data_IF_579630912711
#
_entry.id   IF_579630912711
#
_cell.length_a   1.000
_cell.length_b   1.000
_cell.length_c   1.000
_cell.angle_alpha   90.00
_cell.angle_beta   90.00
_cell.angle_gamma   90.00
#
_symmetry.space_group_name_H-M   'P 1'
#
loop_
_entity.id
_entity.type
_entity.pdbx_description
1 polymer ?
#
# COMPACT_ATOMS: atom_id res chain seq x y z
N UNK A 1 31.44 -13.61 28.03
CA UNK A 1 30.83 -13.09 27.90
C UNK A 1 29.86 -13.73 26.32
N UNK A 2 29.28 -14.40 26.12
CA UNK A 2 28.57 -14.42 25.16
C UNK A 2 26.66 -13.39 25.25
N UNK A 3 26.88 -12.98 24.36
CA UNK A 3 25.76 -12.25 24.22
C UNK A 3 24.68 -12.55 23.75
N UNK A 4 23.65 -13.55 23.59
CA UNK A 4 22.59 -14.51 22.86
C UNK A 4 22.07 -13.22 22.23
N UNK A 5 22.35 -13.13 20.71
CA UNK A 5 21.75 -12.35 19.91
C UNK A 5 20.40 -13.13 19.58
N UNK A 6 19.00 -12.49 20.63
CA UNK A 6 17.73 -12.40 20.50
C UNK A 6 17.30 -12.93 19.31
N UNK A 7 17.23 -13.58 18.06
CA UNK A 7 16.64 -12.95 16.85
C UNK A 7 14.96 -12.74 17.43
N UNK A 8 14.70 -11.94 17.37
CA UNK A 8 13.58 -11.30 17.17
C UNK A 8 12.86 -12.01 15.88
N UNK A 9 11.84 -13.02 16.12
CA UNK A 9 11.23 -13.55 14.58
C UNK A 9 11.04 -12.49 13.55
N UNK A 10 10.75 -12.12 12.30
CA UNK A 10 10.95 -11.14 11.26
C UNK A 10 9.42 -11.25 11.41
N UNK A 11 8.75 -10.20 11.70
CA UNK A 11 7.37 -9.84 11.52
C UNK A 11 6.83 -10.56 10.37
N UNK A 12 5.67 -11.14 9.89
CA UNK A 12 5.41 -11.64 8.68
C UNK A 12 4.70 -10.35 8.13
N UNK A 13 4.85 -9.11 8.14
CA UNK A 13 4.04 -8.44 7.59
C UNK A 13 4.94 -7.27 7.13
N UNK A 14 5.45 -7.10 6.34
CA UNK A 14 6.18 -5.88 5.69
C UNK A 14 5.68 -4.74 5.81
N UNK A 15 6.34 -3.17 6.08
CA UNK A 15 5.44 -2.23 6.27
C UNK A 15 6.49 -1.18 5.39
N UNK A 16 5.89 -0.61 4.31
CA UNK A 16 6.78 0.81 3.79
C UNK A 16 5.76 1.87 3.76
N UNK A 17 6.45 3.22 4.44
CA UNK A 17 5.81 4.62 4.27
C UNK A 17 6.18 5.03 3.04
N UNK A 18 4.21 5.87 2.72
CA UNK A 18 4.26 6.32 0.91
C UNK A 18 4.53 7.92 1.02
N UNK A 19 4.11 8.33 1.68
CA UNK A 19 4.58 9.52 2.70
C UNK A 19 4.29 9.87 4.35
N UNK A 20 4.93 11.11 4.33
CA UNK A 20 5.03 11.55 5.84
C UNK A 20 4.70 13.11 5.57
N UNK A 21 3.49 13.88 5.96
CA UNK A 21 3.54 15.05 5.74
C UNK A 21 3.35 15.77 6.84
N UNK A 22 3.61 16.96 6.94
CA UNK A 22 3.53 17.59 7.87
C UNK A 22 2.04 19.01 7.67
N UNK A 23 0.54 18.41 8.53
CA UNK A 23 -0.08 18.76 8.31
C UNK A 23 -0.86 20.17 9.53
N UNK A 24 -1.10 21.25 9.53
CA UNK A 24 -1.46 22.26 10.18
C UNK A 24 -3.15 22.33 10.56
N UNK A 25 -3.35 23.11 11.56
CA UNK A 25 -4.91 23.11 11.95
C UNK A 25 -5.27 24.74 13.08
N UNK A 26 -5.57 25.61 12.41
CA UNK A 26 -6.09 26.59 12.82
C UNK A 26 -6.59 26.70 13.86
N UNK A 27 -6.56 26.98 14.93
CA UNK A 27 -7.12 27.26 16.24
C UNK A 27 -7.00 28.47 17.15
N UNK A 28 -7.67 28.93 17.86
CA UNK A 28 -7.37 30.27 18.81
C UNK A 28 -5.97 30.29 19.55
N UNK A 29 -5.62 30.84 19.23
CA UNK A 29 -4.04 31.62 19.20
C UNK A 29 -2.93 30.95 18.69
N UNK A 30 -3.07 30.61 17.30
CA UNK A 30 -2.05 29.96 16.49
C UNK A 30 -2.81 28.93 15.61
N UNK A 31 -1.66 28.33 15.41
CA UNK A 31 -1.52 26.91 14.33
C UNK A 31 -1.00 25.78 15.41
N UNK A 32 -1.76 24.47 15.14
CA UNK A 32 -1.66 23.57 15.75
C UNK A 32 -0.65 22.46 14.55
N UNK A 33 0.24 22.11 14.70
CA UNK A 33 1.20 21.05 13.86
C UNK A 33 0.85 19.99 13.66
N UNK A 34 0.51 19.07 13.32
CA UNK A 34 0.86 17.55 13.42
C UNK A 34 1.75 16.83 12.14
N UNK A 35 1.49 15.18 11.93
CA UNK A 35 2.11 14.43 11.03
C UNK A 35 1.15 13.80 10.54
N UNK A 36 0.78 13.41 9.20
CA UNK A 36 0.14 12.42 8.92
C UNK A 36 0.86 11.94 7.76
N UNK A 37 0.94 10.14 8.27
CA UNK A 37 1.52 9.27 7.25
C UNK A 37 1.22 7.99 6.76
N UNK A 38 1.23 8.21 5.23
CA UNK A 38 0.17 6.94 4.84
C UNK A 38 1.33 5.88 4.48
N UNK A 39 0.79 4.58 5.07
CA UNK A 39 1.92 3.17 5.35
C UNK A 39 0.94 2.18 4.93
N UNK A 40 1.65 1.33 3.85
CA UNK A 40 1.53 -0.15 3.03
C UNK A 40 1.65 -0.86 4.09
N UNK A 41 0.77 -1.70 4.12
CA UNK A 41 1.47 -3.38 5.19
C UNK A 41 0.63 -4.06 4.13
N UNK A 42 1.58 -5.21 4.05
CA UNK A 42 1.42 -6.42 3.42
C UNK A 42 2.34 -7.67 3.67
N UNK A 43 2.39 -9.00 3.30
CA UNK A 43 3.14 -10.01 3.69
C UNK A 43 3.86 -10.29 2.40
N UNK A 44 3.53 -9.80 1.04
CA UNK A 44 4.27 -10.03 -0.12
C UNK A 44 3.82 -11.56 -0.57
N UNK A 45 3.06 -12.47 -0.02
CA UNK A 45 2.14 -13.43 0.17
C UNK A 45 0.62 -13.35 -0.23
N UNK A 46 0.15 -11.98 -1.10
CA UNK A 46 -1.11 -12.18 -1.48
C UNK A 46 -2.13 -11.00 -0.53
N UNK A 47 -1.71 -10.75 0.74
CA UNK A 47 -2.45 -10.17 1.85
C UNK A 47 -1.69 -8.34 1.68
N UNK A 48 -2.36 -7.47 1.44
CA UNK A 48 -2.03 -5.69 1.23
C UNK A 48 -2.84 -5.12 1.99
N UNK A 49 -2.83 -4.02 2.49
CA UNK A 49 -3.18 -3.05 3.24
C UNK A 49 -2.85 -1.58 3.36
N UNK A 50 -3.70 -0.89 2.96
CA UNK A 50 -3.02 0.40 3.51
C UNK A 50 -3.92 1.23 4.09
N UNK A 51 -3.18 2.12 5.27
CA UNK A 51 -3.71 2.62 6.68
C UNK A 51 -2.80 4.37 6.52
N UNK A 52 -3.71 5.05 7.00
CA UNK A 52 -3.17 6.61 7.47
C UNK A 52 -2.87 6.89 8.64
N UNK A 53 -2.05 7.52 9.40
CA UNK A 53 -1.68 7.63 10.71
C UNK A 53 -1.42 9.20 10.87
N UNK A 54 -2.37 9.75 11.33
CA UNK A 54 -2.44 11.26 12.55
C UNK A 54 -1.42 11.33 13.97
N UNK A 55 -0.45 12.15 13.74
CA UNK A 55 -0.02 12.30 15.25
C UNK A 55 0.64 13.45 15.61
N UNK A 56 0.97 13.99 16.47
CA UNK A 56 1.68 14.93 16.80
C UNK A 56 3.35 14.97 16.74
N UNK A 57 3.83 13.64 16.41
CA UNK A 57 5.22 12.77 16.34
C UNK A 57 5.11 11.59 15.19
N UNK A 58 6.20 11.53 14.02
CA UNK A 58 6.10 10.92 13.41
C UNK A 58 6.26 9.53 13.56
N UNK A 59 6.72 9.17 14.95
CA UNK A 59 6.96 7.60 15.46
C UNK A 59 5.76 7.29 15.44
N UNK A 60 4.51 7.95 15.82
CA UNK A 60 3.06 7.61 16.55
C UNK A 60 2.16 7.56 15.49
N UNK A 61 2.82 8.62 14.69
CA UNK A 61 1.72 8.60 13.37
C UNK A 61 1.99 7.62 12.10
N UNK A 62 3.16 7.19 12.51
CA UNK A 62 3.58 5.28 12.16
C UNK A 62 2.90 4.58 11.81
N UNK A 63 3.16 4.36 13.42
CA UNK A 63 2.07 3.21 14.31
C UNK A 63 0.69 3.40 13.96
N UNK A 64 0.57 4.20 14.09
CA UNK A 64 -1.23 4.32 13.90
C UNK A 64 -1.48 4.20 12.60
N UNK A 65 -0.55 4.52 11.36
CA UNK A 65 -0.97 3.89 10.04
C UNK A 65 -0.66 2.65 10.32
N UNK A 66 0.14 2.03 10.56
CA UNK A 66 0.38 0.66 10.49
C UNK A 66 -0.86 -0.24 11.04
N UNK A 67 -1.02 0.39 12.21
CA UNK A 67 -2.33 -0.45 13.02
C UNK A 67 -3.71 -0.09 12.57
N UNK A 68 -3.72 0.90 11.68
CA UNK A 68 -4.89 1.25 10.31
C UNK A 68 -4.78 0.09 9.25
N UNK A 69 -3.76 0.26 9.07
CA UNK A 69 -3.76 -0.99 7.79
C UNK A 69 -3.44 -2.47 7.90
N UNK A 70 -3.33 -2.93 8.81
CA UNK A 70 -3.66 -4.13 9.59
C UNK A 70 -5.48 -4.07 9.74
N UNK A 71 -5.88 -2.81 9.77
CA UNK A 71 -7.86 -3.41 10.00
C UNK A 71 -8.03 -3.56 8.22
N UNK A 72 -7.07 -2.65 7.24
CA UNK A 72 -8.25 -2.97 5.82
C UNK A 72 -7.28 -3.61 5.24
N UNK A 73 -6.65 -4.90 5.27
CA UNK A 73 -6.25 -5.47 4.39
C UNK A 73 -7.54 -6.46 3.83
N UNK A 74 -6.69 -6.81 2.50
CA UNK A 74 -7.49 -7.62 1.96
C UNK A 74 -6.69 -8.60 0.88
N UNK A 75 -7.35 -9.40 0.95
CA UNK A 75 -7.09 -10.59 -0.36
C UNK A 75 -6.61 -10.35 -2.01
N UNK A 76 -5.56 -10.66 -2.26
CA UNK A 76 -5.48 -10.65 -3.97
C UNK A 76 -5.09 -11.98 -4.08
N UNK A 77 -5.70 -12.64 -5.03
CA UNK A 77 -5.56 -13.59 -6.31
C UNK A 77 -4.19 -13.65 -6.61
N UNK A 78 -3.07 -14.31 -6.58
CA UNK A 78 -1.73 -14.62 -7.34
C UNK A 78 -2.00 -15.67 -8.37
N UNK A 79 -1.30 -15.47 -9.53
CA UNK A 79 -1.26 -16.19 -10.50
C UNK A 79 0.33 -16.87 -10.30
N UNK A 80 0.62 -18.23 -10.75
CA UNK A 80 1.78 -18.97 -10.60
C UNK A 80 2.80 -18.45 -10.95
N UNK A 81 2.42 -16.98 -12.16
CA UNK A 81 3.83 -16.40 -12.72
C UNK A 81 3.95 -14.92 -11.78
N UNK A 82 3.40 -14.92 -10.30
CA UNK A 82 3.20 -13.28 -9.69
C UNK A 82 2.60 -12.62 -10.55
N UNK A 83 2.25 -12.37 -11.37
CA UNK A 83 0.83 -11.31 -11.60
C UNK A 83 -0.82 -11.58 -11.05
N UNK A 84 -1.22 -10.50 -12.02
CA UNK A 84 -2.91 -10.73 -11.50
C UNK A 84 -3.47 -11.50 -12.88
N UNK A 85 -4.59 -12.12 -12.48
CA UNK A 85 -5.26 -13.21 -13.77
C UNK A 85 -5.93 -12.37 -14.83
N UNK A 86 -6.38 -11.37 -14.41
CA UNK A 86 -6.73 -10.60 -15.69
C UNK A 86 -6.51 -9.07 -15.64
N UNK A 87 -7.02 -8.23 -17.01
CA UNK A 87 -7.05 -6.77 -16.41
C UNK A 87 -7.98 -5.99 -15.59
N UNK A 88 -7.44 -4.90 -14.82
CA UNK A 88 -8.70 -4.16 -14.00
C UNK A 88 -8.43 -3.06 -14.08
N UNK A 89 -9.70 -2.36 -13.99
CA UNK A 89 -9.36 -0.79 -13.29
C UNK A 89 -9.92 -0.62 -11.75
N UNK A 90 -9.06 0.47 -11.42
CA UNK A 90 -9.24 0.78 -9.80
C UNK A 90 -9.47 2.02 -9.85
N UNK A 91 -10.31 2.80 -9.35
CA UNK A 91 -11.09 4.06 -8.86
C UNK A 91 -11.36 4.16 -7.30
N UNK A 92 -10.70 5.26 -6.75
CA UNK A 92 -11.46 5.72 -5.53
C UNK A 92 -11.55 7.03 -5.46
N UNK A 93 -12.57 7.81 -5.34
CA UNK A 93 -12.32 9.54 -5.38
C UNK A 93 -12.18 9.73 -7.20
N UNK A 94 -11.70 10.85 -7.40
CA UNK A 94 -10.54 11.14 -8.61
C UNK A 94 -9.61 10.21 -9.54
N UNK A 95 -9.12 9.40 -8.08
CA UNK A 95 -8.09 8.86 -8.92
C UNK A 95 -8.71 7.45 -9.38
N UNK A 96 -8.18 7.71 -10.63
CA UNK A 96 -8.05 6.00 -11.58
C UNK A 96 -7.08 5.82 -12.08
N UNK A 97 -6.98 4.49 -12.34
CA UNK A 97 -5.70 3.27 -12.59
C UNK A 97 -6.36 2.01 -13.29
N UNK A 98 -5.56 1.67 -14.23
CA UNK A 98 -5.66 0.17 -15.08
C UNK A 98 -4.30 -0.26 -14.45
N UNK A 99 -4.65 -1.56 -14.27
CA UNK A 99 -3.98 -3.10 -13.74
C UNK A 99 -3.75 -3.76 -14.77
N UNK A 100 -2.33 -4.09 -15.23
CA UNK A 100 -2.72 -5.41 -16.83
C UNK A 100 -1.52 -6.02 -16.75
N UNK A 101 -1.67 -7.46 -16.33
CA UNK A 101 -0.80 -8.51 -16.20
C UNK A 101 0.40 -8.81 -17.00
N UNK A 102 1.42 -9.13 -16.61
CA UNK A 102 2.61 -9.19 -17.54
C UNK A 102 3.41 -10.36 -17.68
N UNK A 103 4.00 -10.41 -18.73
CA UNK A 103 5.26 -11.82 -18.73
C UNK A 103 6.39 -11.81 -17.59
N UNK A 104 6.12 -12.82 -17.27
CA UNK A 104 7.29 -13.06 -15.91
C UNK A 104 8.79 -12.57 -16.80
N UNK A 105 9.76 -11.67 -15.77
CA UNK A 105 10.75 -11.17 -15.95
C UNK A 105 10.86 -9.72 -16.29
N UNK A 106 9.23 -8.99 -16.45
CA UNK A 106 8.60 -7.30 -16.59
C UNK A 106 9.14 -6.19 -15.70
N UNK A 107 8.55 -6.92 -14.42
CA UNK A 107 9.28 -6.35 -12.73
C UNK A 107 7.40 -5.47 -13.00
N UNK A 108 7.48 -5.02 -11.87
CA UNK A 108 6.31 -4.01 -11.93
C UNK A 108 6.65 -2.52 -12.34
N UNK A 109 5.85 -1.93 -12.92
CA UNK A 109 6.01 -0.94 -13.89
C UNK A 109 4.69 -0.33 -13.51
N UNK A 110 4.72 0.49 -12.81
CA UNK A 110 3.97 1.29 -12.06
C UNK A 110 4.50 2.88 -10.88
N UNK A 111 3.32 3.69 -11.21
CA UNK A 111 3.43 4.93 -10.22
C UNK A 111 3.91 4.54 -8.58
N UNK A 112 4.65 5.54 -8.06
CA UNK A 112 5.12 5.39 -6.71
C UNK A 112 4.32 4.78 -5.53
N UNK A 113 3.06 5.44 -5.59
CA UNK A 113 2.17 4.67 -4.08
C UNK A 113 1.52 3.31 -4.83
N UNK A 114 1.69 3.23 -5.94
CA UNK A 114 0.93 2.49 -6.70
C UNK A 114 2.09 1.11 -6.55
N UNK A 115 2.93 1.05 -6.87
CA UNK A 115 4.05 0.35 -6.88
C UNK A 115 4.44 0.06 -5.58
N UNK A 116 4.13 0.56 -4.35
CA UNK A 116 4.84 0.37 -3.33
C UNK A 116 3.31 -0.68 -2.71
N UNK A 117 2.27 -0.58 -3.08
CA UNK A 117 1.15 -1.39 -2.71
C UNK A 117 1.31 -2.53 -3.52
N UNK A 118 1.34 -2.76 -4.77
CA UNK A 118 1.77 -3.75 -5.43
C UNK A 118 2.88 -4.68 -5.00
N UNK A 119 3.90 -4.31 -5.02
CA UNK A 119 5.43 -4.90 -4.21
C UNK A 119 5.09 -5.63 -2.64
N UNK A 120 4.33 -4.93 -2.09
CA UNK A 120 3.55 -5.24 -0.56
C UNK A 120 2.53 -6.65 -0.89
N UNK A 121 2.15 -6.55 -1.99
CA UNK A 121 1.18 -7.81 -2.38
C UNK A 121 1.79 -8.78 -2.70
N UNK A 122 3.51 -8.71 -3.40
CA UNK A 122 3.40 -9.72 -3.85
C UNK A 122 3.19 -9.84 -5.25
N UNK A 123 2.90 -9.19 -5.82
CA UNK A 123 3.05 -8.93 -7.31
C UNK A 123 4.30 -8.55 -7.87
N UNK A 124 4.58 -9.16 -9.19
CA UNK A 124 6.08 -8.80 -9.14
C UNK A 124 6.28 -8.40 -10.70
N UNK A 125 5.19 -9.13 -11.92
CA UNK A 125 4.94 -8.32 -13.15
C UNK A 125 3.66 -8.12 -13.12
N UNK A 126 3.77 -6.90 -13.40
CA UNK A 126 2.73 -6.07 -13.83
C UNK A 126 2.54 -5.19 -14.38
N UNK A 127 1.93 -4.54 -15.27
CA UNK A 127 2.13 -2.45 -15.90
C UNK A 127 0.66 -1.96 -15.50
N UNK A 128 0.81 -1.05 -14.52
CA UNK A 128 -0.29 -0.28 -14.16
C UNK A 128 0.45 1.43 -14.87
N UNK A 129 -0.47 2.14 -14.77
CA UNK A 129 -0.77 3.27 -15.45
C UNK A 129 -1.62 4.32 -14.34
N UNK A 130 -1.68 5.13 -13.81
CA UNK A 130 -2.77 6.49 -13.17
C UNK A 130 -3.36 7.00 -14.29
N UNK A 131 -4.46 7.41 -14.18
CA UNK A 131 -5.24 8.23 -15.18
C UNK A 131 -5.76 8.97 -14.90
N UNK A 132 -6.52 9.57 -13.89
CA UNK A 132 -6.61 10.74 -12.77
C UNK A 132 -6.17 11.13 -12.35
N UNK A 133 -6.27 11.66 -10.84
CA UNK A 133 -5.61 12.40 -9.95
C UNK A 133 -3.89 11.92 -9.33
N UNK A 134 -3.32 12.85 -9.27
CA UNK A 134 -2.17 12.40 -8.79
C UNK A 134 -1.92 12.29 -6.87
N UNK A 135 -3.22 12.06 -6.59
CA UNK A 135 -3.20 12.00 -4.80
C UNK A 135 -2.61 10.71 -5.01
N UNK A 136 -1.63 11.18 -3.95
CA UNK A 136 -0.79 9.43 -3.28
C UNK A 136 -1.46 8.37 -2.44
N UNK A 137 -2.50 9.30 -1.11
CA UNK A 137 -3.29 8.20 -0.98
C UNK A 137 -4.74 7.88 -2.05
N UNK A 138 -5.34 8.68 -2.73
CA UNK A 138 -6.11 8.42 -3.18
C UNK A 138 -5.44 6.97 -4.58
N UNK A 139 -4.85 7.51 -5.07
CA UNK A 139 -4.01 6.09 -5.52
C UNK A 139 -3.58 4.98 -5.17
N UNK A 140 -3.29 4.79 -3.81
CA UNK A 140 -3.21 4.22 -3.43
C UNK A 140 -4.49 3.18 -3.10
N UNK A 141 -5.10 4.10 -2.25
CA UNK A 141 -7.13 3.33 -2.33
C UNK A 141 -7.54 2.76 -3.46
N UNK A 142 -7.24 3.56 -4.30
CA UNK A 142 -7.84 3.09 -5.81
C UNK A 142 -6.69 1.68 -6.48
N UNK A 143 -5.74 1.50 -5.93
CA UNK A 143 -5.40 0.53 -6.36
C UNK A 143 -5.61 -0.95 -5.14
N UNK A 144 -6.23 -0.70 -3.96
CA UNK A 144 -6.93 -1.68 -3.45
C UNK A 144 -8.22 -1.97 -3.82
N UNK A 145 -8.85 -1.22 -4.48
CA UNK A 145 -10.07 -1.00 -4.84
C UNK A 145 -10.16 -2.48 -6.17
N UNK A 146 -8.97 -1.91 -7.10
CA UNK A 146 -8.63 -2.84 -8.06
C UNK A 146 -8.44 -3.81 -7.81
N UNK A 147 -7.57 -4.23 -6.78
CA UNK A 147 -6.80 -6.07 -6.51
C UNK A 147 -8.57 -6.14 -5.93
N UNK A 148 -9.03 -5.60 -5.47
CA UNK A 148 -10.25 -6.29 -4.53
C UNK A 148 -11.34 -6.95 -5.74
N UNK A 149 -11.38 -6.31 -6.30
CA UNK A 149 -12.39 -6.90 -7.76
C UNK A 149 -11.59 -7.88 -8.51
N UNK A 150 -10.36 -8.24 -8.40
CA UNK A 150 -10.19 -9.55 -9.46
C UNK A 150 -10.43 -10.75 -8.87
N UNK A 151 -10.84 -11.10 -10.01
CA UNK A 151 -11.75 -12.75 -9.85
C UNK A 151 -10.70 -13.79 -10.10
N UNK A 152 -10.67 -15.16 -9.74
CA UNK A 152 -10.14 -16.05 -10.02
C UNK A 152 -10.49 -16.86 -10.36
N UNK A 153 -9.88 -17.47 -11.76
CA UNK A 153 -10.52 -18.34 -12.81
C UNK A 153 -10.41 -20.12 -11.68
N UNK A 154 -11.32 -20.79 -11.74
CA UNK A 154 -11.28 -21.83 -11.15
C UNK A 154 -11.95 -22.70 -12.53
N UNK A 155 -11.17 -23.59 -13.26
CA UNK A 155 -11.85 -24.22 -14.13
C UNK A 155 -12.11 -25.24 -14.06
#
# INVERSE_FOLDING_TARGET
>A
MNSKKTFKPKSEWSERVVSIERVTKVVKGGKKMSFRAIIVVGNEKGKVGVGVGKAGDVLTAVRKGVSDGKKHIISVPLTSSNTIPHVTNGKFGAAKLILRPSAPGSGVIAGSSIRIVLELAGIKNILSKQLGSNNLLNNARATINGLSTLKTYNP
#
